data_IF_654169594930
#
_entry.id   IF_654169594930
#
_cell.length_a   1.000
_cell.length_b   1.000
_cell.length_c   1.000
_cell.angle_alpha   90.00
_cell.angle_beta   90.00
_cell.angle_gamma   90.00
#
_symmetry.space_group_name_H-M   'P 1'
#
loop_
_entity.id
_entity.type
_entity.pdbx_description
1 polymer ?
#
# COMPACT_ATOMS: atom_id res chain seq x y z
N UNK A 1 -1.62 -7.13 2.19
CA UNK A 1 -1.53 -5.40 3.20
C UNK A 1 -2.87 -4.79 1.93
N UNK A 2 -3.28 -3.81 2.60
CA UNK A 2 -4.40 -2.82 1.83
C UNK A 2 -4.53 -1.24 2.28
N UNK A 3 -4.67 -0.43 1.43
CA UNK A 3 -4.33 0.96 1.43
C UNK A 3 -5.61 1.88 0.41
N UNK A 4 -5.57 3.10 0.59
CA UNK A 4 -6.58 4.28 0.13
C UNK A 4 -5.73 5.27 -0.80
N UNK A 5 -5.74 5.00 -1.73
CA UNK A 5 -4.87 6.20 -2.50
C UNK A 5 -5.41 7.06 -3.49
N UNK A 6 -4.63 8.36 -3.45
CA UNK A 6 -5.50 9.43 -4.60
C UNK A 6 -4.98 8.92 -5.62
N UNK A 7 -6.01 9.94 -6.89
CA UNK A 7 -6.23 9.67 -8.08
C UNK A 7 -5.20 10.55 -8.45
N UNK A 8 -4.54 10.44 -9.32
CA UNK A 8 -3.26 11.42 -10.16
C UNK A 8 -3.61 12.56 -10.73
N UNK A 9 -5.09 12.33 -11.52
CA UNK A 9 -5.71 13.34 -12.53
C UNK A 9 -6.15 14.24 -11.72
N UNK A 10 -7.14 13.88 -10.81
CA UNK A 10 -7.68 14.75 -9.47
C UNK A 10 -7.94 14.68 -8.58
N UNK A 11 -7.34 15.49 -7.54
CA UNK A 11 -7.38 15.42 -6.06
C UNK A 11 -8.80 15.18 -5.08
N UNK A 12 -10.05 15.92 -5.89
CA UNK A 12 -10.91 16.00 -5.32
C UNK A 12 -11.71 14.45 -5.83
N UNK A 13 -11.30 13.64 -6.29
CA UNK A 13 -11.98 12.52 -6.83
C UNK A 13 -11.87 11.46 -6.01
N UNK A 14 -12.96 10.43 -5.38
CA UNK A 14 -12.96 9.55 -4.30
C UNK A 14 -11.73 8.66 -4.52
N UNK A 15 -11.14 8.52 -3.54
CA UNK A 15 -9.86 7.02 -3.50
C UNK A 15 -10.09 5.66 -4.19
N UNK A 16 -8.90 5.54 -4.59
CA UNK A 16 -8.74 4.62 -5.15
C UNK A 16 -8.64 3.13 -4.27
N UNK A 17 -9.31 2.01 -3.98
CA UNK A 17 -8.89 0.70 -2.75
C UNK A 17 -7.52 -0.30 -3.74
N UNK A 18 -6.51 0.13 -2.84
CA UNK A 18 -5.67 -0.93 -3.35
C UNK A 18 -5.13 -1.64 -2.71
N UNK A 19 -4.91 -2.88 -2.73
CA UNK A 19 -4.31 -4.05 -1.65
C UNK A 19 -3.60 -4.81 -2.55
N UNK A 20 -1.90 -5.71 -1.88
CA UNK A 20 -1.74 -6.96 -2.20
C UNK A 20 -1.84 -8.21 -1.22
N UNK A 21 -1.42 -8.91 -1.86
CA UNK A 21 -0.99 -10.48 -1.50
C UNK A 21 0.08 -10.37 -1.25
N UNK A 22 0.98 -10.68 -0.37
CA UNK A 22 2.20 -11.26 -0.29
C UNK A 22 3.00 -11.91 0.83
N UNK A 23 3.45 -12.79 0.15
CA UNK A 23 4.06 -13.85 0.99
C UNK A 23 5.46 -13.34 1.57
N UNK A 24 5.27 -13.46 3.07
CA UNK A 24 6.64 -13.07 3.63
C UNK A 24 8.01 -14.29 3.40
N UNK A 25 8.77 -13.32 3.80
CA UNK A 25 10.19 -14.51 4.10
C UNK A 25 10.08 -15.17 4.39
N UNK A 26 10.55 -16.44 3.99
CA UNK A 26 10.37 -17.99 4.75
C UNK A 26 11.99 -18.26 4.98
N UNK A 27 12.15 -19.44 5.72
CA UNK A 27 13.43 -19.83 5.38
C UNK A 27 14.17 -20.26 3.96
N UNK A 28 14.85 -20.13 3.58
CA UNK A 28 15.96 -20.24 2.52
C UNK A 28 15.22 -19.67 1.22
N UNK A 29 14.70 -18.29 1.20
CA UNK A 29 14.68 -17.14 0.27
C UNK A 29 14.48 -16.20 0.75
N UNK A 30 15.25 -15.13 0.56
CA UNK A 30 15.71 -13.44 0.59
C UNK A 30 14.34 -13.00 -0.08
N UNK A 31 13.85 -11.58 0.79
CA UNK A 31 12.46 -11.27 -0.40
C UNK A 31 10.98 -11.74 0.25
N UNK A 32 10.08 -11.25 0.31
CA UNK A 32 8.92 -10.98 0.06
C UNK A 32 8.82 -11.54 -1.35
N UNK A 33 7.49 -12.31 -1.49
CA UNK A 33 6.92 -12.97 -3.10
C UNK A 33 5.79 -12.03 -3.02
N UNK A 34 5.21 -11.38 -4.32
CA UNK A 34 3.80 -10.73 -4.06
C UNK A 34 3.11 -11.79 -5.25
N UNK A 35 2.27 -12.21 -4.53
CA UNK A 35 1.24 -13.18 -4.96
C UNK A 35 0.32 -12.61 -5.95
N UNK A 36 -0.23 -11.63 -5.46
CA UNK A 36 -1.42 -10.90 -5.96
C UNK A 36 -1.58 -9.38 -6.05
N UNK A 37 -1.77 -8.13 -6.77
CA UNK A 37 -1.71 -6.92 -6.20
C UNK A 37 -2.66 -6.28 -7.21
N UNK A 38 -3.86 -5.41 -6.90
CA UNK A 38 -4.81 -4.79 -7.85
C UNK A 38 -5.17 -3.26 -7.01
N UNK A 39 -5.80 -2.58 -7.97
CA UNK A 39 -6.24 -1.11 -7.61
C UNK A 39 -7.80 -1.00 -8.71
N UNK A 40 -8.48 -0.30 -7.64
CA UNK A 40 -9.77 0.18 -8.24
C UNK A 40 -9.97 1.42 -9.39
N UNK A 41 -8.66 1.94 -9.41
CA UNK A 41 -8.61 2.94 -10.63
C UNK A 41 -8.89 2.06 -12.04
N UNK A 42 -9.30 2.86 -13.38
CA UNK A 42 -9.21 2.74 -14.32
C UNK A 42 -7.86 1.54 -14.98
N UNK A 43 -7.06 2.26 -14.52
CA UNK A 43 -5.66 1.16 -14.98
C UNK A 43 -5.65 0.12 -14.13
N UNK A 44 -6.18 0.36 -13.32
CA UNK A 44 -5.91 -1.48 -12.54
C UNK A 44 -6.93 -2.43 -12.64
N UNK A 45 -7.68 -2.09 -13.34
CA UNK A 45 -8.83 -2.94 -13.85
C UNK A 45 -8.34 -3.81 -15.24
N UNK A 46 -7.33 -2.69 -15.79
CA UNK A 46 -6.93 -3.33 -17.35
C UNK A 46 -5.22 -4.17 -16.99
N UNK A 47 -5.08 -4.12 -15.50
CA UNK A 47 -4.17 -4.95 -15.53
C UNK A 47 -2.99 -4.08 -14.00
N UNK A 48 -2.14 -3.80 -14.35
CA UNK A 48 -0.83 -3.39 -13.38
C UNK A 48 -1.02 -1.64 -13.39
N UNK A 49 -1.50 -0.59 -12.44
CA UNK A 49 -1.11 0.59 -12.40
C UNK A 49 0.04 0.92 -11.25
N UNK A 50 0.22 2.55 -11.52
CA UNK A 50 1.31 3.41 -10.64
C UNK A 50 0.75 3.28 -9.05
N UNK A 51 -0.52 2.90 -8.76
CA UNK A 51 -0.51 2.66 -7.62
C UNK A 51 -0.34 1.71 -6.94
N UNK A 52 -0.58 0.86 -7.64
CA UNK A 52 0.26 -1.15 -6.77
C UNK A 52 1.93 -0.81 -6.61
N UNK A 53 2.43 0.00 -8.18
CA UNK A 53 4.04 0.19 -7.77
C UNK A 53 4.13 0.92 -6.61
N UNK A 54 3.54 2.05 -5.83
CA UNK A 54 3.41 2.95 -5.27
C UNK A 54 3.23 1.65 -4.14
N UNK A 55 2.38 1.13 -3.67
CA UNK A 55 1.87 0.33 -2.50
C UNK A 55 3.17 -0.73 -2.56
N UNK A 56 3.61 -1.42 -3.32
CA UNK A 56 4.39 -2.33 -3.26
C UNK A 56 5.91 -1.43 -3.00
N UNK A 57 6.48 -0.60 -3.43
CA UNK A 57 7.62 0.38 -3.04
C UNK A 57 7.57 1.02 -1.35
N UNK A 58 6.00 1.15 -0.79
CA UNK A 58 6.12 1.64 0.66
C UNK A 58 6.23 0.18 1.53
N UNK A 59 5.86 -1.30 0.94
CA UNK A 59 5.51 -2.43 1.76
C UNK A 59 7.50 -2.58 1.60
N UNK A 60 8.50 -2.54 0.58
CA UNK A 60 9.65 -2.76 0.48
C UNK A 60 10.32 -2.03 1.29
N UNK A 61 10.26 -0.55 1.12
CA UNK A 61 10.49 0.21 2.47
C UNK A 61 10.49 -0.19 3.82
N UNK A 62 9.23 -0.27 4.09
CA UNK A 62 8.94 -0.94 5.73
C UNK A 62 9.66 -1.62 6.35
N UNK A 63 9.71 -2.91 4.90
CA UNK A 63 10.65 -4.11 5.18
C UNK A 63 12.05 -3.85 5.42
N UNK A 64 12.39 -2.57 4.65
CA UNK A 64 14.08 -2.06 5.18
C UNK A 64 14.21 -1.65 5.68
N UNK A 65 13.26 -1.06 6.66
CA UNK A 65 13.62 -0.19 7.84
C UNK A 65 12.87 -0.85 9.08
N UNK A 66 12.79 -1.94 8.94
CA UNK A 66 11.92 -2.55 10.27
C UNK A 66 10.80 -2.66 10.68
N UNK A 67 9.64 -1.23 10.08
CA UNK A 67 9.04 -0.61 10.27
C UNK A 67 7.49 -1.61 9.63
N UNK A 68 7.65 -3.28 10.05
CA UNK A 68 6.87 -4.10 10.05
C UNK A 68 5.55 -4.31 11.10
N UNK A 69 6.02 -3.64 11.92
CA UNK A 69 4.95 -3.52 13.08
C UNK A 69 3.58 -2.95 13.11
N UNK A 70 2.65 -3.41 13.61
CA UNK A 70 1.04 -2.75 13.65
C UNK A 70 1.31 -2.00 15.04
N UNK A 71 1.76 -0.37 14.82
CA UNK A 71 2.14 0.51 15.65
C UNK A 71 -0.08 0.41 15.97
N UNK A 72 -0.21 0.42 17.30
CA UNK A 72 -1.86 0.48 17.65
C UNK A 72 -1.38 2.09 17.99
N UNK A 73 -2.14 3.26 16.97
CA UNK A 73 -2.20 4.36 17.56
C UNK A 73 -2.64 4.77 19.04
N UNK A 74 -1.49 5.24 19.42
CA UNK A 74 -1.65 5.96 20.95
C UNK A 74 -1.76 7.39 19.94
N UNK A 75 -2.82 7.86 20.39
CA UNK A 75 -3.26 9.24 20.46
C UNK A 75 -2.91 10.06 19.22
N UNK A 76 -3.47 10.03 18.26
CA UNK A 76 -3.35 11.08 16.81
C UNK A 76 -2.06 11.59 16.88
N UNK A 77 -1.29 10.59 16.27
CA UNK A 77 -0.54 10.61 15.03
C UNK A 77 0.81 9.10 15.11
N UNK A 78 0.34 8.14 14.32
CA UNK A 78 0.78 7.22 13.78
C UNK A 78 0.64 7.79 11.87
N UNK A 79 1.78 7.94 11.78
CA UNK A 79 2.11 8.22 10.41
C UNK A 79 2.39 7.79 9.05
N UNK A 80 1.69 6.32 9.35
CA UNK A 80 1.44 5.15 8.88
C UNK A 80 -0.08 4.80 8.74
N UNK A 81 -0.82 4.98 9.46
CA UNK A 81 -2.06 4.76 9.71
C UNK A 81 -3.12 5.74 9.60
N UNK A 82 -3.23 6.72 9.55
CA UNK A 82 -4.08 8.21 9.32
C UNK A 82 -5.36 7.90 8.71
N UNK A 83 -6.10 7.30 9.14
CA UNK A 83 -7.62 7.71 9.03
C UNK A 83 -8.40 6.78 7.84
N UNK A 84 -9.67 6.23 8.15
CA UNK A 84 -10.20 5.37 7.25
C UNK A 84 -10.55 6.30 5.74
N UNK A 85 -10.69 7.71 6.23
CA UNK A 85 -11.27 8.82 5.50
C UNK A 85 -9.96 9.74 4.80
N UNK A 86 -8.74 9.05 5.39
CA UNK A 86 -7.42 10.12 4.14
C UNK A 86 -6.22 8.79 3.38
N UNK A 87 -6.43 9.54 2.00
CA UNK A 87 -6.18 8.52 1.08
C UNK A 87 -4.65 9.29 0.48
N UNK A 88 -3.90 8.13 0.53
CA UNK A 88 -2.36 8.15 0.36
C UNK A 88 -2.03 8.82 -0.75
N UNK A 89 -1.07 9.87 -0.98
CA UNK A 89 -0.16 10.36 -1.48
C UNK A 89 1.12 9.95 -2.53
N UNK A 90 0.80 9.88 -3.64
CA UNK A 90 2.68 9.12 -3.99
C UNK A 90 2.93 10.54 -5.00
#
# INVERSE_FOLDING_TARGET
>A
MKCKVTPSMSINSKCYNVWAVIEKNVPGRSGGKVLSAYCTCTAGMFGTCNHVAGLLFRIEHAVKTGETEFQKPASNQCGMCQKESQCYRW
#
